data_IF_801882343462
#
_entry.id   IF_801882343462
#
_cell.length_a   1.000
_cell.length_b   1.000
_cell.length_c   1.000
_cell.angle_alpha   90.00
_cell.angle_beta   90.00
_cell.angle_gamma   90.00
#
_symmetry.space_group_name_H-M   'P 1'
#
loop_
_entity.id
_entity.type
_entity.pdbx_description
1 polymer ?
#
# COMPACT_ATOMS: atom_id res chain seq x y z
N UNK A 1 12.43 11.86 -1.20
CA UNK A 1 11.94 11.14 -0.27
C UNK A 1 12.23 9.56 -1.88
N UNK A 2 13.45 8.83 -0.78
CA UNK A 2 13.33 7.53 -1.87
C UNK A 2 12.80 6.70 -1.54
N UNK A 3 12.12 5.82 -2.60
CA UNK A 3 11.36 4.20 -1.90
C UNK A 3 12.12 3.04 -2.16
N UNK A 4 12.10 2.30 -1.05
CA UNK A 4 12.89 1.14 -1.23
C UNK A 4 11.94 0.10 -1.24
N UNK A 5 12.86 -0.76 -2.26
CA UNK A 5 12.17 -2.33 -2.19
C UNK A 5 11.49 -2.66 -1.13
N UNK A 6 10.31 -3.54 -1.18
CA UNK A 6 9.42 -4.13 0.18
C UNK A 6 8.34 -2.86 0.62
N UNK A 7 8.26 -1.54 0.24
CA UNK A 7 7.92 -0.57 0.49
C UNK A 7 6.42 -0.74 0.04
N UNK A 8 5.35 -0.37 0.70
CA UNK A 8 3.74 0.02 -0.23
C UNK A 8 3.86 1.65 -0.26
N UNK A 9 3.55 1.45 -1.99
CA UNK A 9 3.16 2.93 -2.67
C UNK A 9 1.44 3.09 -2.67
N UNK A 10 0.81 4.05 -2.88
CA UNK A 10 -0.10 4.49 -3.35
C UNK A 10 0.41 5.29 -4.68
N UNK A 11 -0.22 4.38 -6.38
CA UNK A 11 -0.20 5.30 -7.46
C UNK A 11 -1.43 5.95 -7.51
N UNK A 12 -0.99 7.64 -8.42
CA UNK A 12 -2.19 8.23 -8.40
C UNK A 12 -2.05 8.49 -9.63
N UNK A 13 -3.84 7.97 -10.14
CA UNK A 13 -4.33 8.14 -11.43
C UNK A 13 -4.61 9.44 -11.78
N UNK A 14 -4.76 10.20 -12.89
CA UNK A 14 -5.89 11.09 -13.27
C UNK A 14 -6.57 10.51 -14.89
N UNK A 15 -7.54 9.74 -14.30
CA UNK A 15 -8.51 9.40 -15.60
C UNK A 15 -8.50 10.72 -16.26
N UNK A 16 -7.93 11.40 -17.76
CA UNK A 16 -8.28 11.94 -18.89
C UNK A 16 -9.20 12.11 -19.45
N UNK A 17 -10.32 11.69 -18.78
CA UNK A 17 -11.29 11.29 -19.48
C UNK A 17 -12.54 12.18 -18.93
N UNK A 18 -12.07 12.93 -17.80
CA UNK A 18 -13.39 13.44 -16.60
C UNK A 18 -12.41 14.97 -16.37
N UNK A 19 -12.80 15.71 -16.37
CA UNK A 19 -11.87 17.09 -15.71
C UNK A 19 -12.38 16.78 -14.40
N UNK A 20 -12.25 16.91 -13.42
CA UNK A 20 -12.26 17.07 -11.74
C UNK A 20 -11.24 15.91 -10.95
N UNK A 21 -10.96 15.83 -9.64
CA UNK A 21 -10.54 15.07 -9.39
C UNK A 21 -10.95 14.03 -8.37
N UNK A 22 -12.19 13.75 -8.84
CA UNK A 22 -13.48 12.85 -8.12
C UNK A 22 -12.99 11.38 -8.28
N UNK A 23 -12.01 11.53 -8.78
CA UNK A 23 -11.67 9.85 -8.96
C UNK A 23 -10.05 9.45 -8.59
N UNK A 24 -9.61 9.94 -7.52
CA UNK A 24 -8.34 9.36 -6.38
C UNK A 24 -8.93 8.08 -5.90
N UNK A 25 -8.05 7.03 -7.15
CA UNK A 25 -8.65 5.47 -6.65
C UNK A 25 -7.19 4.59 -6.26
N UNK A 26 -6.96 5.15 -4.84
CA UNK A 26 -5.58 4.30 -4.27
C UNK A 26 -5.32 3.14 -4.36
N UNK A 27 -4.80 3.07 -5.41
CA UNK A 27 -4.20 1.11 -5.96
C UNK A 27 -3.29 1.39 -4.88
N UNK A 28 -2.81 0.54 -3.95
CA UNK A 28 -1.49 -0.35 -3.41
C UNK A 28 -0.65 -1.23 -4.15
N UNK A 29 0.47 -0.70 -4.29
CA UNK A 29 1.17 -1.73 -5.14
C UNK A 29 2.77 -1.44 -4.18
N UNK A 30 3.15 -2.80 -4.37
CA UNK A 30 4.80 -3.13 -4.24
C UNK A 30 5.54 -2.68 -4.74
N UNK A 31 6.54 -1.73 -3.99
CA UNK A 31 7.62 -1.57 -4.75
C UNK A 31 9.17 -3.09 -4.83
N UNK A 32 9.08 -3.58 -5.78
CA UNK A 32 10.18 -4.27 -6.35
C UNK A 32 11.37 -4.31 -6.56
N UNK A 33 11.55 -2.59 -7.42
CA UNK A 33 13.06 -2.65 -7.75
C UNK A 33 12.86 -0.98 -8.14
N UNK A 34 13.89 -0.47 -6.99
CA UNK A 34 14.04 0.94 -7.55
C UNK A 34 15.18 1.78 -8.39
N UNK A 35 14.73 2.55 -9.67
CA UNK A 35 16.43 2.16 -10.48
C UNK A 35 16.61 4.14 -9.98
N UNK A 36 18.19 3.92 -10.50
CA UNK A 36 18.53 5.19 -10.47
C UNK A 36 17.99 6.45 -10.97
N UNK A 37 17.04 6.57 -11.85
CA UNK A 37 16.19 7.16 -13.05
C UNK A 37 15.41 7.92 -12.01
N UNK A 38 15.16 7.82 -10.98
CA UNK A 38 13.80 7.94 -10.14
C UNK A 38 12.32 7.21 -10.37
N UNK A 39 13.05 5.77 -11.00
CA UNK A 39 11.32 5.06 -12.14
C UNK A 39 11.54 3.77 -10.85
N UNK A 40 10.53 3.43 -10.64
CA UNK A 40 9.97 2.24 -9.76
C UNK A 40 9.46 0.77 -10.66
N UNK A 41 9.90 -0.30 -10.11
CA UNK A 41 8.92 -1.18 -10.71
C UNK A 41 8.34 -1.88 -9.94
N UNK A 42 7.00 -1.81 -9.87
CA UNK A 42 6.01 -2.25 -9.31
C UNK A 42 4.88 -3.72 -9.07
N UNK A 43 4.58 -4.12 -7.82
CA UNK A 43 3.77 -5.30 -8.29
C UNK A 43 2.26 -4.49 -7.52
N UNK A 44 1.28 -5.37 -8.40
CA UNK A 44 0.18 -5.46 -7.45
C UNK A 44 0.07 -6.31 -6.41
N UNK A 45 -1.28 -5.86 -5.59
CA UNK A 45 -1.47 -6.97 -4.43
C UNK A 45 -1.40 -8.12 -4.54
N UNK A 46 -1.94 -9.07 -5.88
CA UNK A 46 -1.60 -10.15 -6.70
C UNK A 46 -0.51 -10.66 -6.66
N UNK A 47 0.41 -9.92 -6.61
CA UNK A 47 1.64 -10.04 -7.25
C UNK A 47 2.08 -10.00 -8.53
N UNK A 48 1.41 -9.53 -9.37
CA UNK A 48 1.26 -8.91 -10.49
C UNK A 48 2.26 -7.83 -11.01
N UNK A 49 3.58 -7.91 -11.90
CA UNK A 49 4.11 -6.97 -11.79
C UNK A 49 3.58 -6.19 -13.08
N UNK A 50 3.14 -4.78 -12.98
CA UNK A 50 3.17 -3.38 -14.00
C UNK A 50 4.09 -3.63 -14.75
N UNK A 51 3.71 -3.61 -16.38
CA UNK A 51 4.66 -3.91 -17.53
C UNK A 51 5.54 -2.73 -17.40
N UNK A 52 4.96 -1.62 -16.77
CA UNK A 52 5.28 -0.67 -17.15
C UNK A 52 6.13 -0.34 -15.85
N UNK A 53 7.56 0.43 -15.84
CA UNK A 53 8.17 1.52 -15.04
C UNK A 53 7.31 2.84 -14.71
N UNK A 54 7.29 2.86 -13.23
CA UNK A 54 6.59 4.25 -12.88
C UNK A 54 7.73 5.58 -12.16
N UNK A 55 7.21 6.69 -12.86
CA UNK A 55 8.16 7.51 -11.91
C UNK A 55 7.37 8.07 -10.77
N UNK A 56 8.48 8.24 -10.19
CA UNK A 56 8.10 8.90 -8.66
C UNK A 56 7.71 9.48 -7.92
N UNK A 57 7.24 11.27 -8.76
CA UNK A 57 6.05 11.62 -8.73
C UNK A 57 4.79 11.52 -8.83
N UNK A 58 4.17 10.18 -9.36
CA UNK A 58 3.29 9.50 -9.27
C UNK A 58 3.05 8.61 -8.01
N UNK A 59 3.53 8.55 -7.58
CA UNK A 59 3.50 8.06 -6.19
C UNK A 59 3.38 8.28 -4.52
N UNK A 60 3.04 7.99 -3.89
CA UNK A 60 2.84 8.13 -2.53
C UNK A 60 2.75 6.96 -1.73
N UNK A 61 3.83 7.66 -0.34
CA UNK A 61 3.91 6.49 0.08
C UNK A 61 2.75 5.73 0.86
N UNK A 62 2.42 4.56 1.27
CA UNK A 62 1.36 4.14 2.22
C UNK A 62 1.79 4.34 3.38
N UNK A 63 1.03 4.48 4.18
CA UNK A 63 1.17 4.39 5.80
C UNK A 63 -0.09 4.05 5.76
N UNK A 64 0.00 2.83 6.52
CA UNK A 64 -1.25 1.71 7.45
C UNK A 64 -1.85 2.26 8.92
N UNK A 65 -2.89 2.89 8.59
CA UNK A 65 -3.67 3.93 9.59
C UNK A 65 -3.68 2.57 10.96
N UNK A 66 -3.21 2.43 11.48
CA UNK A 66 -2.85 1.17 13.20
C UNK A 66 -4.73 1.04 13.27
N UNK A 67 -4.83 -0.44 12.86
CA UNK A 67 -5.87 -0.76 13.36
C UNK A 67 -6.63 -0.15 15.36
N UNK A 68 -7.44 -0.24 15.66
CA UNK A 68 -7.35 -0.41 17.05
C UNK A 68 -6.98 -1.93 17.10
N UNK A 69 -6.35 -2.32 18.22
CA UNK A 69 -6.01 -3.40 19.02
C UNK A 69 -7.19 -3.91 19.56
N UNK A 70 -7.96 -4.49 19.10
CA UNK A 70 -9.55 -5.37 19.19
C UNK A 70 -8.55 -6.29 20.63
N UNK A 71 -8.77 -5.95 21.82
CA UNK A 71 -8.32 -6.74 23.17
C UNK A 71 -8.98 -7.69 23.17
N UNK A 72 -9.25 -9.14 22.82
CA UNK A 72 -9.74 -9.96 22.95
C UNK A 72 -9.59 -10.73 24.14
N UNK A 73 -10.53 -10.06 25.19
CA UNK A 73 -10.50 -10.83 26.96
C UNK A 73 -10.86 -12.32 26.89
N UNK A 74 -9.69 -12.92 26.90
CA UNK A 74 -9.47 -14.65 27.13
C UNK A 74 -10.25 -14.79 28.79
N UNK A 75 -11.17 -14.77 28.94
CA UNK A 75 -11.79 -14.87 29.94
C UNK A 75 -11.60 -16.71 30.34
N UNK A 76 -10.64 -16.74 31.08
CA UNK A 76 -9.89 -18.05 31.56
C UNK A 76 -11.12 -18.28 32.92
N UNK A 77 -12.07 -18.99 32.42
CA UNK A 77 -12.99 -19.55 33.65
C UNK A 77 -12.10 -20.86 34.74
N UNK A 78 -11.35 -20.08 35.27
CA UNK A 78 -10.45 -21.00 36.52
C UNK A 78 -11.07 -21.93 37.12
N UNK A 79 -12.02 -23.20 36.55
CA UNK A 79 -12.80 -23.88 37.57
C UNK A 79 -11.99 -23.97 38.98
N UNK A 80 -12.64 -23.84 39.60
CA UNK A 80 -12.19 -24.52 41.40
C UNK A 80 -12.94 -25.86 41.14
N UNK A 81 -11.93 -26.66 41.30
CA UNK A 81 -12.36 -28.41 41.61
C UNK A 81 -11.76 -28.22 43.24
N UNK A 82 -12.92 -28.91 43.89
CA UNK A 82 -13.01 -29.71 44.99
C UNK A 82 -11.76 -30.64 45.80
#
# INVERSE_FOLDING_TARGET
>A
MTLHPGTYVLRVSHDRGKKMDYKYSPQKFLVIAAFANRTYQLADESGRLLKRRINQDTLRPYYERHKPMTIETVTSTVGDNE
#
